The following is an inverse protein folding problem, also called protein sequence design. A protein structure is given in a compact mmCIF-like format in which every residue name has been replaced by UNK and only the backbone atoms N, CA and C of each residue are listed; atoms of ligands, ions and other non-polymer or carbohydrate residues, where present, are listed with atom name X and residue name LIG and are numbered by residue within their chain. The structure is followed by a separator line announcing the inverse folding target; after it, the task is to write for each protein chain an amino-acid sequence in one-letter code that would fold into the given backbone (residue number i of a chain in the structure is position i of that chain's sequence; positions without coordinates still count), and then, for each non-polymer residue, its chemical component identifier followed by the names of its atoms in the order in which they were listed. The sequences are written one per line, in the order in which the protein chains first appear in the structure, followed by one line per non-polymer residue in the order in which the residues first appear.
data_IF_946156925858
#
_entry.id   IF_946156925858
#
_cell.length_a   1.000
_cell.length_b   1.000
_cell.length_c   1.000
_cell.angle_alpha   90.00
_cell.angle_beta   90.00
_cell.angle_gamma   90.00
#
_symmetry.space_group_name_H-M   'P 1'
#
loop_
_entity.id
_entity.type
_entity.pdbx_description
1 polymer ?
#
# COMPACT_ATOMS: atom_id res chain seq x y z
N UNK A 1 -15.38 21.62 0.97
CA UNK A 1 -15.22 20.67 1.88
C UNK A 1 -13.47 20.23 1.90
N UNK A 2 -13.11 19.57 2.97
CA UNK A 2 -12.12 19.52 2.75
C UNK A 2 -11.06 18.85 2.17
N UNK A 3 -10.03 18.83 1.62
CA UNK A 3 -9.25 17.44 0.37
C UNK A 3 -8.47 16.78 1.54
N UNK A 4 -8.90 15.28 1.00
CA UNK A 4 -7.87 14.84 1.93
C UNK A 4 -6.28 13.94 1.56
N UNK A 5 -5.55 13.68 2.46
CA UNK A 5 -4.04 13.03 1.83
C UNK A 5 -4.59 11.66 1.49
N UNK A 6 -4.55 11.52 0.62
CA UNK A 6 -4.81 10.13 0.00
C UNK A 6 -3.29 9.13 -0.53
N UNK A 7 -1.64 9.92 0.01
CA UNK A 7 -0.88 9.36 -1.25
C UNK A 7 0.32 9.91 -0.83
N UNK A 8 1.42 8.90 -0.13
CA UNK A 8 2.97 9.84 -0.60
C UNK A 8 3.25 9.30 -1.45
N UNK A 9 4.71 10.32 -1.93
CA UNK A 9 6.02 9.47 -3.20
C UNK A 9 7.29 9.99 -2.71
N UNK A 10 8.15 8.73 -2.76
CA UNK A 10 9.15 9.29 -2.39
C UNK A 10 9.91 8.79 -3.68
N UNK A 11 10.73 9.89 -4.30
CA UNK A 11 11.38 10.04 -5.35
C UNK A 11 13.16 9.79 -4.98
N UNK A 12 13.59 8.75 -5.46
CA UNK A 12 15.16 8.35 -5.00
C UNK A 12 15.57 8.64 -5.83
N UNK A 13 16.89 8.46 -5.64
CA UNK A 13 18.42 7.91 -6.86
C UNK A 13 18.23 7.08 -6.93
N UNK A 14 18.47 5.75 -5.74
CA UNK A 14 18.20 4.52 -6.02
C UNK A 14 16.40 4.02 -5.56
N UNK A 15 16.26 3.66 -6.55
CA UNK A 15 14.63 3.27 -5.49
C UNK A 15 14.38 1.89 -5.21
N UNK A 16 15.49 1.07 -5.92
CA UNK A 16 15.57 0.12 -5.80
C UNK A 16 16.03 -0.35 -4.11
N UNK A 17 17.09 0.13 -3.75
CA UNK A 17 17.96 0.57 -2.34
C UNK A 17 16.94 0.97 -1.56
N UNK A 18 16.00 1.89 -1.64
CA UNK A 18 14.87 2.43 -0.68
C UNK A 18 13.59 1.96 -0.61
N UNK A 19 12.96 1.10 -1.37
CA UNK A 19 12.44 0.33 -1.37
C UNK A 19 12.63 -0.62 -0.60
N UNK A 20 13.93 -1.46 -0.68
CA UNK A 20 14.10 -2.69 0.24
C UNK A 20 14.52 -1.99 1.60
N UNK A 21 15.51 -1.02 1.72
CA UNK A 21 15.05 -0.03 3.36
C UNK A 21 13.75 -0.01 3.83
N UNK A 22 13.09 0.22 3.47
CA UNK A 22 11.21 0.21 3.95
C UNK A 22 11.17 -0.69 4.27
N UNK A 23 10.84 -1.49 3.23
CA UNK A 23 10.55 -2.63 3.45
C UNK A 23 11.28 -3.58 4.74
N UNK A 24 12.41 -3.58 5.03
CA UNK A 24 13.66 -4.03 6.11
C UNK A 24 12.85 -3.52 7.73
N UNK A 25 12.96 -2.09 7.21
CA UNK A 25 12.66 -1.25 8.50
C UNK A 25 11.37 -0.98 9.02
N UNK A 26 10.41 -1.01 7.95
CA UNK A 26 8.55 -1.13 8.87
C UNK A 26 7.72 -2.36 8.45
N UNK A 27 8.70 -2.86 7.44
CA UNK A 27 7.54 -4.51 7.34
C UNK A 27 6.82 -3.69 6.29
N UNK A 28 6.50 -2.61 5.32
CA UNK A 28 5.84 -2.17 4.39
C UNK A 28 6.06 -3.05 2.94
N UNK A 29 4.87 -3.47 2.53
CA UNK A 29 4.42 -4.41 1.59
C UNK A 29 4.75 -3.16 -0.12
N UNK A 30 5.79 -3.94 -0.69
CA UNK A 30 6.16 -2.95 -1.47
C UNK A 30 5.96 -3.84 -3.65
N UNK A 31 5.23 -3.56 -4.16
CA UNK A 31 4.68 -4.10 -5.36
C UNK A 31 5.52 -3.47 -6.36
N UNK A 32 6.52 -3.94 -6.98
CA UNK A 32 7.41 -3.66 -8.07
C UNK A 32 6.63 -3.99 -9.49
N UNK A 33 5.72 -5.11 -9.41
CA UNK A 33 4.77 -5.61 -10.74
C UNK A 33 4.39 -4.58 -12.10
N UNK A 34 5.31 -3.32 -12.35
CA UNK A 34 5.02 -2.69 -13.31
C UNK A 34 6.09 -2.13 -14.03
N UNK A 35 5.93 -1.99 -15.42
CA UNK A 35 6.91 -2.12 -16.36
C UNK A 35 8.28 -0.48 -15.87
N UNK A 36 7.69 0.65 -14.97
CA UNK A 36 8.35 1.24 -14.35
C UNK A 36 9.85 0.68 -13.20
N UNK A 37 9.15 -0.12 -12.71
CA UNK A 37 9.68 -0.43 -11.40
C UNK A 37 9.28 0.32 -10.22
N UNK A 38 8.08 0.93 -10.24
CA UNK A 38 7.99 1.57 -9.30
C UNK A 38 7.35 1.24 -8.22
N UNK A 39 7.47 1.31 -6.97
CA UNK A 39 6.99 0.41 -6.20
C UNK A 39 6.22 0.90 -5.04
N UNK A 40 4.73 0.40 -5.48
CA UNK A 40 3.63 0.89 -4.99
C UNK A 40 3.52 0.19 -3.81
N UNK A 41 3.69 0.91 -2.42
CA UNK A 41 3.42 1.05 -0.96
C UNK A 41 2.30 0.02 -0.28
N UNK A 42 2.03 -0.37 0.36
CA UNK A 42 0.60 -0.52 1.61
C UNK A 42 1.50 -0.47 2.50
N UNK A 43 1.04 0.38 3.20
CA UNK A 43 1.35 0.88 4.99
C UNK A 43 0.29 0.54 5.64
N UNK A 44 -0.65 0.06 5.42
CA UNK A 44 -2.21 -0.06 6.39
C UNK A 44 -2.09 -1.76 6.61
N UNK A 45 -0.86 -2.24 7.02
CA UNK A 45 -1.23 -3.81 7.92
C UNK A 45 -1.80 -3.84 8.99
N UNK A 46 -1.88 -2.41 9.50
CA UNK A 46 -3.20 -2.11 10.69
C UNK A 46 -4.69 -1.60 10.58
N UNK A 47 -4.65 -1.40 9.19
CA UNK A 47 -5.73 -0.50 8.95
C UNK A 47 -5.69 1.13 8.88
N UNK A 48 -4.33 1.51 9.49
CA UNK A 48 -4.06 3.28 9.41
C UNK A 48 -3.02 3.09 8.79
N UNK A 49 -3.08 4.46 8.34
CA UNK A 49 -1.76 5.32 7.54
C UNK A 49 -2.73 5.33 6.19
N UNK A 50 -1.50 5.74 4.96
CA UNK A 50 -2.09 6.23 3.64
C UNK A 50 -0.65 5.27 3.07
N UNK A 51 -1.26 4.82 1.82
CA UNK A 51 -0.48 3.93 0.87
C UNK A 51 0.34 5.31 0.00
N UNK A 52 1.36 4.59 -0.44
CA UNK A 52 1.96 5.32 -1.02
C UNK A 52 2.74 4.49 -2.02
N UNK A 53 4.13 5.24 -2.80
CA UNK A 53 4.94 5.13 -3.78
C UNK A 53 6.15 5.55 -3.67
N UNK A 54 7.57 4.58 -4.20
CA UNK A 54 8.53 4.72 -4.25
C UNK A 54 9.40 4.53 -5.50
N UNK A 55 9.53 5.41 -6.35
CA UNK A 55 10.19 5.58 -7.83
C UNK A 55 11.73 6.24 -7.61
N UNK A 56 11.96 5.87 -8.88
CA UNK A 56 13.12 6.72 -9.99
C UNK A 56 13.11 8.02 -9.66
N UNK A 57 13.86 9.03 -9.08
CA UNK A 57 13.82 10.48 -9.44
C UNK A 57 14.24 10.49 -11.01
N UNK A 58 13.72 11.35 -11.35
CA UNK A 58 14.11 11.53 -13.01
C UNK A 58 15.08 12.62 -13.08
N UNK A 59 15.79 13.95 -11.99
CA UNK A 59 16.41 15.03 -12.10
C UNK A 59 17.72 14.42 -10.86
N UNK A 60 17.94 12.95 -10.61
CA UNK A 60 18.75 12.44 -9.66
C UNK A 60 18.70 13.08 -8.29
N UNK A 61 17.85 13.49 -8.08
CA UNK A 61 17.53 14.26 -6.64
C UNK A 61 16.69 13.52 -5.87
N UNK A 62 16.84 13.35 -4.56
CA UNK A 62 15.69 12.63 -3.49
C UNK A 62 14.88 13.68 -3.22
N UNK A 63 13.75 13.67 -3.19
CA UNK A 63 12.34 14.44 -2.75
C UNK A 63 11.48 13.87 -2.17
N UNK A 64 10.56 14.23 -1.10
CA UNK A 64 9.50 13.33 -0.76
C UNK A 64 8.19 14.65 -1.25
N UNK A 65 6.85 13.69 -1.53
CA UNK A 65 5.84 14.60 -1.50
C UNK A 65 4.35 14.06 -1.10
N UNK A 66 3.17 14.36 -0.60
CA UNK A 66 2.23 13.92 -0.68
C UNK A 66 1.27 14.52 -1.83
N UNK A 67 -0.19 13.74 -2.17
CA UNK A 67 -0.91 13.74 -2.83
C UNK A 67 -2.34 13.91 -2.44
N UNK A 68 -3.15 15.52 -2.60
CA UNK A 68 -3.95 15.49 -1.73
C UNK A 68 -5.40 14.86 -3.18
N UNK A 69 -6.37 14.49 -2.55
CA UNK A 69 -6.92 14.59 -3.76
C UNK A 69 -8.16 15.40 -4.01
N UNK A 70 -8.44 15.99 -5.06
CA UNK A 70 -9.54 16.81 -5.69
C UNK A 70 -10.31 16.36 -6.70
N UNK A 71 -11.37 16.59 -6.98
CA UNK A 71 -12.40 16.31 -7.79
C UNK A 71 -12.05 17.14 -9.09
N UNK A 72 -11.20 17.92 -9.15
CA UNK A 72 -10.74 18.73 -10.61
C UNK A 72 -9.19 19.15 -10.04
N UNK A 73 -8.22 18.73 -10.12
CA UNK A 73 -6.57 19.04 -10.54
C UNK A 73 -6.54 20.47 -10.75
N UNK A 74 -7.21 20.86 -12.25
CA UNK A 74 -6.65 21.85 -13.22
C UNK A 74 -7.54 23.06 -11.76
N UNK A 75 -8.90 22.98 -11.82
CA UNK A 75 -9.43 23.96 -10.40
C UNK A 75 -8.90 24.60 -9.23
N UNK A 76 -8.39 22.88 -8.56
CA UNK A 76 -7.48 23.61 -7.64
C UNK A 76 -6.17 23.79 -7.96
N UNK A 77 -5.28 23.83 -9.10
CA UNK A 77 -4.75 24.09 -9.14
C UNK A 77 -4.45 25.72 -9.76
N UNK A 78 -5.42 26.28 -9.93
CA UNK A 78 -5.66 27.56 -10.45
C UNK A 78 -6.04 28.23 -9.58
N UNK A 79 -6.71 27.67 -8.76
CA UNK A 79 -6.89 28.13 -6.99
C UNK A 79 -5.20 28.72 -6.11
N UNK A 80 -4.88 27.51 -6.10
CA UNK A 80 -3.43 27.42 -5.69
C UNK A 80 -2.33 28.74 -6.26
N UNK A 81 -2.40 29.04 -7.41
CA UNK A 81 -1.60 30.11 -8.17
C UNK A 81 -2.39 31.17 -7.52
N UNK A 82 -3.80 31.63 -7.92
CA UNK A 82 -4.27 33.20 -6.83
C UNK A 82 -3.73 32.70 -5.58
N UNK A 83 -3.65 31.78 -4.27
CA UNK A 83 -3.16 31.97 -3.31
C UNK A 83 -1.56 32.13 -3.42
N UNK A 84 -0.42 32.49 -4.49
CA UNK A 84 0.90 32.27 -4.09
C UNK A 84 1.72 31.06 -4.66
N UNK A 85 0.82 29.78 -5.10
CA UNK A 85 2.00 28.77 -5.40
C UNK A 85 2.64 29.02 -7.06
N UNK A 86 2.92 28.21 -7.24
CA UNK A 86 3.98 27.98 -8.70
C UNK A 86 3.17 26.88 -8.90
N UNK A 87 2.93 26.34 -10.68
CA UNK A 87 2.80 25.12 -10.85
C UNK A 87 4.49 24.43 -11.47
N UNK A 88 4.37 23.51 -10.80
CA UNK A 88 5.32 22.89 -11.49
C UNK A 88 4.93 21.69 -12.62
N UNK A 89 3.73 20.88 -12.76
CA UNK A 89 3.40 20.91 -13.85
C UNK A 89 1.81 20.40 -13.70
N UNK A 90 1.24 21.16 -15.11
CA UNK A 90 0.00 20.94 -15.17
C UNK A 90 -0.87 19.55 -15.08
N UNK A 91 -1.97 19.78 -15.12
CA UNK A 91 -2.81 18.31 -14.73
C UNK A 91 -2.53 17.59 -15.91
N UNK A 92 -1.99 16.07 -15.54
CA UNK A 92 -1.53 15.06 -17.26
C UNK A 92 -2.67 14.02 -16.39
N UNK A 93 -3.35 13.02 -17.44
CA UNK A 93 -3.77 12.28 -17.74
C UNK A 93 -3.07 10.80 -17.60
N UNK A 94 -2.99 10.00 -16.83
CA UNK A 94 -2.25 8.86 -16.65
C UNK A 94 -3.17 7.36 -16.27
N UNK A 95 -3.93 6.94 -17.22
CA UNK A 95 -4.91 5.63 -17.51
C UNK A 95 -6.09 6.57 -16.50
N UNK A 96 -6.37 6.15 -15.76
CA UNK A 96 -7.43 6.23 -14.09
C UNK A 96 -7.24 7.22 -13.57
N UNK A 97 -5.92 8.25 -13.50
CA UNK A 97 -5.68 8.93 -12.58
C UNK A 97 -5.27 10.16 -13.42
N UNK A 98 -5.87 11.76 -12.73
CA UNK A 98 -5.08 12.93 -13.12
C UNK A 98 -4.36 13.25 -12.12
N UNK A 99 -3.28 13.88 -12.50
CA UNK A 99 -2.40 14.53 -11.25
C UNK A 99 -1.66 15.38 -12.13
N UNK A 100 -1.40 16.51 -10.90
CA UNK A 100 -0.47 17.65 -11.44
C UNK A 100 0.19 18.37 -9.94
N UNK A 101 1.57 18.80 -10.43
CA UNK A 101 2.07 19.05 -9.08
C UNK A 101 1.89 20.71 -9.19
N UNK A 102 2.45 21.44 -8.22
CA UNK A 102 2.90 22.57 -7.51
C UNK A 102 3.88 23.04 -6.39
N UNK A 103 4.26 24.26 -6.53
CA UNK A 103 4.81 24.08 -5.42
C UNK A 103 4.12 25.40 -4.16
N UNK A 104 4.10 25.43 -3.24
CA UNK A 104 3.36 26.08 -1.87
C UNK A 104 4.39 27.38 -2.54
N UNK A 105 4.07 28.47 -1.57
CA UNK A 105 4.91 29.85 -1.37
C UNK A 105 6.15 29.65 -0.69
N UNK A 106 6.48 28.30 0.13
CA UNK A 106 7.85 28.33 1.04
C UNK A 106 8.75 27.12 -0.09
N UNK A 107 7.99 26.91 -1.81
CA UNK A 107 8.66 25.64 -2.65
C UNK A 107 8.34 24.32 -2.07
N UNK A 108 7.90 23.94 -0.81
CA UNK A 108 7.08 22.35 -0.69
C UNK A 108 6.60 22.19 -1.87
N UNK A 109 6.62 20.66 -3.02
CA UNK A 109 6.02 20.46 -3.66
C UNK A 109 5.31 19.53 -3.32
N UNK A 110 3.75 19.99 -3.83
CA UNK A 110 2.58 19.10 -3.97
C UNK A 110 1.83 18.68 -4.39
N UNK A 111 1.48 17.34 -5.03
CA UNK A 111 0.82 16.35 -5.62
C UNK A 111 -1.02 17.09 -5.60
N UNK A 112 -1.34 16.92 -6.87
CA UNK A 112 -3.18 16.98 -6.77
C UNK A 112 -3.32 15.83 -7.47
N UNK A 113 -4.37 14.76 -7.32
CA UNK A 113 -4.63 13.63 -7.90
C UNK A 113 -5.95 13.93 -8.20
N UNK A 114 -6.50 13.14 -9.07
CA UNK A 114 -8.28 12.82 -9.33
C UNK A 114 -8.50 11.43 -9.74
N UNK A 115 -8.82 10.15 -8.71
CA UNK A 115 -8.71 9.09 -9.18
C UNK A 115 -9.62 8.85 -10.19
N UNK A 116 -10.07 8.79 -11.60
CA UNK A 116 -11.26 8.34 -12.21
C UNK A 116 -12.15 7.04 -11.69
N UNK A 117 -13.39 7.34 -11.12
CA UNK A 117 -13.77 6.16 -11.22
C UNK A 117 -13.95 4.73 -12.00
N UNK A 118 -13.31 3.90 -11.75
CA UNK A 118 -13.07 2.72 -12.73
C UNK A 118 -14.61 2.85 -12.95
N UNK A 119 -14.43 2.67 -14.31
CA UNK A 119 -15.81 2.33 -15.27
C UNK A 119 -16.08 1.13 -14.89
N UNK A 120 -17.02 0.84 -13.99
CA UNK A 120 -17.38 -0.72 -13.08
C UNK A 120 -16.75 -1.59 -14.49
N UNK A 121 -15.76 -2.47 -14.40
CA UNK A 121 -15.89 -3.99 -14.64
C UNK A 121 -17.12 -4.69 -14.06
N UNK A 122 -18.34 -4.67 -14.29
CA UNK A 122 -19.70 -5.58 -13.89
C UNK A 122 -19.56 -6.63 -14.13
N UNK A 123 -19.26 -7.09 -12.81
CA UNK A 123 -19.27 -8.36 -12.84
C UNK A 123 -20.58 -8.97 -12.71
N UNK A 124 -21.21 -9.55 -13.89
CA UNK A 124 -21.96 -9.93 -14.20
C UNK A 124 -21.82 -11.25 -13.84
N UNK A 125 -21.88 -11.55 -12.16
CA UNK A 125 -22.55 -12.90 -11.38
C UNK A 125 -23.55 -12.83 -10.92
N UNK A 126 -24.39 -12.98 -12.15
CA UNK A 126 -26.11 -13.05 -12.21
C UNK A 126 -26.15 -14.37 -11.45
N UNK A 127 -25.90 -14.06 -9.75
CA UNK A 127 -26.53 -15.12 -8.73
C UNK A 127 -28.16 -15.42 -9.34
N UNK A 128 -28.40 -16.15 -10.19
CA UNK A 128 -30.14 -17.15 -10.12
C UNK A 128 -30.19 -17.98 -9.00
N UNK A 129 -31.06 -17.09 -8.25
CA UNK A 129 -31.86 -18.15 -7.05
C UNK A 129 -32.90 -18.91 -7.53
N UNK A 130 -32.52 -20.18 -8.14
CA UNK A 130 -33.42 -21.18 -8.55
C UNK A 130 -34.38 -21.59 -7.22
N UNK A 131 -35.21 -21.14 -7.02
CA UNK A 131 -36.25 -22.06 -5.96
C UNK A 131 -36.71 -22.90 -6.11
N UNK A 132 -36.15 -24.37 -6.00
CA UNK A 132 -37.60 -25.66 -6.37
C UNK A 132 -37.71 -26.16 -5.14
N UNK A 133 -38.50 -26.28 -4.53
CA UNK A 133 -39.21 -26.79 -3.53
C UNK A 133 -39.81 -28.67 -3.90
N UNK A 134 -39.29 -29.45 -2.62
CA UNK A 134 -40.15 -30.70 -2.64
C UNK A 134 -38.53 -31.37 -1.96
N UNK A 135 -39.14 -32.11 -0.89
CA UNK A 135 -40.23 -32.56 -0.05
C UNK A 135 -39.51 -34.08 0.63
N UNK A 136 -39.61 -34.41 1.20
CA UNK A 136 -40.08 -35.37 2.33
C UNK A 136 -38.32 -36.33 3.02
N UNK A 137 -38.95 -36.31 3.77
CA UNK A 137 -38.50 -37.51 5.26
C UNK A 137 -37.82 -38.38 4.92
N UNK A 138 -36.69 -38.53 5.88
CA UNK A 138 -36.82 -40.50 6.99
C UNK A 138 -35.51 -40.03 7.55
N UNK A 139 -35.60 -40.71 8.44
CA UNK A 139 -35.15 -41.01 9.81
C UNK A 139 -33.88 -41.92 9.91
N UNK A 140 -32.94 -42.12 10.79
CA UNK A 140 -32.68 -42.94 11.41
C UNK A 140 -31.08 -42.80 11.64
N UNK A 141 -30.67 -42.54 12.70
CA UNK A 141 -30.12 -43.42 13.62
C UNK A 141 -28.70 -43.64 14.44
N UNK A 142 -28.24 -42.77 14.77
CA UNK A 142 -27.12 -43.44 16.22
C UNK A 142 -25.46 -43.92 15.29
N UNK A 143 -24.77 -43.92 15.52
CA UNK A 143 -23.53 -45.08 16.65
C UNK A 143 -22.20 -43.70 17.04
N UNK A 144 -22.46 -43.86 18.21
CA UNK A 144 -21.31 -43.59 19.23
C UNK A 144 -20.06 -44.49 19.45
N UNK A 145 -19.01 -43.59 19.23
CA UNK A 145 -18.08 -44.59 19.67
C UNK A 145 -16.37 -43.86 19.86
N UNK A 146 -16.53 -43.05 20.70
CA UNK A 146 -15.17 -43.02 22.12
C UNK A 146 -13.81 -43.49 21.25
N UNK A 147 -13.24 -42.72 22.14
CA UNK A 147 -11.40 -43.35 22.70
C UNK A 147 -10.78 -43.14 21.51
N UNK A 148 -8.99 -42.71 21.54
CA UNK A 148 -8.38 -42.68 22.43
C UNK A 148 -7.44 -41.51 22.53
N UNK A 149 -6.80 -41.09 23.45
CA UNK A 149 -5.77 -40.38 24.29
C UNK A 149 -4.57 -41.32 23.39
N UNK A 150 -3.43 -40.63 22.94
CA UNK A 150 -2.08 -40.65 23.72
C UNK A 150 -1.48 -39.42 23.69
N UNK A 151 -0.57 -39.07 24.70
CA UNK A 151 0.48 -38.01 25.11
C UNK A 151 1.81 -38.78 24.90
N UNK A 152 3.06 -38.11 24.63
CA UNK A 152 4.10 -38.05 25.29
C UNK A 152 4.94 -37.35 24.05
N UNK A 153 6.23 -36.77 23.86
CA UNK A 153 6.60 -36.52 25.13
C UNK A 153 7.86 -35.39 24.81
N UNK A 154 7.83 -34.64 25.71
CA UNK A 154 8.87 -33.34 25.59
C UNK A 154 10.52 -33.80 25.60
N UNK A 155 11.46 -33.19 25.06
CA UNK A 155 12.99 -33.40 25.44
C UNK A 155 13.57 -32.21 25.46
N UNK A 156 14.84 -31.72 25.67
CA UNK A 156 14.72 -30.42 26.12
C UNK A 156 16.24 -29.74 25.16
N UNK A 157 16.29 -28.36 25.81
CA UNK A 157 17.20 -27.71 25.71
C UNK A 157 19.02 -28.07 25.78
N UNK A 158 19.94 -27.44 24.75
CA UNK A 158 21.20 -27.19 25.10
C UNK A 158 21.48 -26.00 24.86
N UNK A 159 21.83 -25.58 26.22
CA UNK A 159 22.61 -23.82 26.15
C UNK A 159 23.84 -24.33 25.47
N UNK A 160 24.42 -23.59 25.01
CA UNK A 160 26.26 -23.66 24.69
C UNK A 160 26.48 -22.09 25.16
N UNK A 161 27.24 -22.27 25.94
CA UNK A 161 27.82 -21.26 26.50
C UNK A 161 29.22 -20.38 26.23
N UNK A 162 28.81 -19.17 26.04
CA UNK A 162 30.24 -18.00 26.07
C UNK A 162 31.58 -18.51 26.46
N UNK A 163 32.56 -17.91 24.67
CA UNK A 163 33.93 -17.82 25.37
C UNK A 163 33.98 -16.31 24.75
N UNK A 164 34.02 -15.03 26.19
CA UNK A 164 35.11 -14.23 25.77
C UNK A 164 36.71 -14.05 25.41
N UNK A 165 37.07 -13.74 24.26
CA UNK A 165 38.55 -13.38 24.04
C UNK A 165 38.52 -11.50 23.93
N UNK A 166 39.44 -11.28 24.80
CA UNK A 166 39.85 -9.83 24.99
C UNK A 166 41.25 -9.67 24.35
N UNK A 167 41.62 -9.18 23.77
CA UNK A 167 43.41 -8.97 23.48
C UNK A 167 43.14 -7.41 22.95
N UNK A 168 43.97 -6.68 23.18
CA UNK A 168 44.73 -5.90 23.77
C UNK A 168 45.66 -5.39 22.79
N UNK A 169 46.26 -4.22 22.49
CA UNK A 169 47.07 -3.07 21.99
C UNK A 169 48.05 -3.76 20.59
N UNK A 170 47.55 -2.57 19.41
CA UNK A 170 49.10 -1.95 19.55
C UNK A 170 48.69 -0.81 18.53
#
# INVERSE_FOLDING_TARGET
MAHPVTHFEINARDAKAVQQFYQDLFGWGVDTNNPQAYGMVDTQASGRGINGGIGASQDGRSWLTFYVDTPDPAKTLAKAEKLGARTIMPPLEMGVVTYALFADPEGNVIGLVKNQPQRGRSNGSGQRSSAARNGASTRRTAAKKTSRRTAAARKPVAKRRTTRARSRRA
#
